data_IF_107352159187
#
_entry.id   IF_107352159187
#
_cell.length_a   1.000
_cell.length_b   1.000
_cell.length_c   1.000
_cell.angle_alpha   90.00
_cell.angle_beta   90.00
_cell.angle_gamma   90.00
#
_symmetry.space_group_name_H-M   'P 1'
#
loop_
_entity.id
_entity.type
_entity.pdbx_description
1 polymer ?
#
# COMPACT_ATOMS: atom_id res chain seq x y z
N UNK A 1 -12.25 26.45 41.80
CA UNK A 1 -11.67 25.02 40.93
C UNK A 1 -12.50 24.48 39.44
N UNK A 2 -13.39 24.84 40.15
CA UNK A 2 -14.36 24.16 38.14
C UNK A 2 -14.30 24.39 37.09
N UNK A 3 -13.69 26.14 37.22
CA UNK A 3 -12.73 26.46 35.75
C UNK A 3 -11.97 25.89 35.35
N UNK A 4 -10.92 25.28 36.22
CA UNK A 4 -9.23 25.10 35.91
C UNK A 4 -9.61 23.67 35.50
N UNK A 5 -10.59 22.43 35.84
CA UNK A 5 -10.86 21.05 35.26
C UNK A 5 -11.65 21.41 33.80
N UNK A 6 -12.03 22.69 33.86
CA UNK A 6 -12.86 22.35 31.94
C UNK A 6 -11.66 23.13 31.08
N UNK A 7 -10.88 23.69 31.42
CA UNK A 7 -9.45 24.22 30.57
C UNK A 7 -8.50 22.96 30.42
N UNK A 8 -8.39 21.83 31.42
CA UNK A 8 -7.30 21.18 30.91
C UNK A 8 -8.35 19.63 30.07
N UNK A 9 -9.64 19.14 30.21
CA UNK A 9 -10.34 18.47 29.27
C UNK A 9 -10.68 19.05 27.90
N UNK A 10 -10.44 20.61 27.92
CA UNK A 10 -10.10 20.81 26.30
C UNK A 10 -8.81 21.08 25.46
N UNK A 11 -8.08 20.80 26.63
CA UNK A 11 -6.77 20.40 25.63
C UNK A 11 -6.33 19.27 26.04
N UNK A 12 -6.64 18.51 26.82
CA UNK A 12 -7.07 16.84 26.38
C UNK A 12 -7.77 16.07 25.25
N UNK A 13 -8.71 16.99 24.61
CA UNK A 13 -9.32 16.65 23.11
C UNK A 13 -8.42 17.23 22.33
N UNK A 14 -7.54 17.97 22.66
CA UNK A 14 -6.66 18.85 21.07
C UNK A 14 -5.56 17.75 20.77
N UNK A 15 -5.26 17.11 21.80
CA UNK A 15 -3.85 15.86 21.52
C UNK A 15 -4.71 14.82 21.06
N UNK A 16 -5.85 14.51 20.78
CA UNK A 16 -6.67 12.94 20.37
C UNK A 16 -7.43 12.94 18.98
N UNK A 17 -7.18 14.41 18.20
CA UNK A 17 -7.52 14.38 17.34
C UNK A 17 -6.54 12.92 16.14
N UNK A 18 -7.63 12.79 15.42
CA UNK A 18 -7.03 11.66 14.03
C UNK A 18 -6.10 12.62 13.59
N UNK A 19 -4.58 12.37 13.59
CA UNK A 19 -3.49 12.67 12.80
C UNK A 19 -4.39 12.39 11.12
N UNK A 20 -4.94 12.77 10.73
CA UNK A 20 -5.25 13.22 9.28
C UNK A 20 -4.11 13.36 8.81
N UNK A 21 -3.36 12.05 8.19
CA UNK A 21 -1.98 12.32 7.09
C UNK A 21 -2.06 12.81 5.67
N UNK A 22 -2.37 14.25 5.95
CA UNK A 22 -2.55 14.96 5.28
C UNK A 22 -1.13 14.99 4.20
N UNK A 23 -0.37 14.91 3.10
CA UNK A 23 0.17 14.95 1.99
C UNK A 23 1.23 16.03 2.41
N UNK A 24 2.29 16.33 2.35
CA UNK A 24 3.26 17.74 2.21
C UNK A 24 3.27 18.33 1.10
N UNK A 25 2.78 19.57 0.80
CA UNK A 25 2.51 20.55 0.14
C UNK A 25 3.80 20.63 -0.94
N UNK A 26 5.28 19.91 -0.27
CA UNK A 26 6.60 20.12 -1.21
C UNK A 26 6.06 18.40 -1.95
N UNK A 27 5.31 17.71 -1.56
CA UNK A 27 5.48 16.51 -2.07
C UNK A 27 4.49 16.24 -2.98
N UNK A 28 3.09 17.65 -2.59
CA UNK A 28 1.93 17.66 -3.88
C UNK A 28 2.37 18.47 -5.22
N UNK A 29 3.61 19.51 -4.80
CA UNK A 29 3.63 19.87 -6.11
C UNK A 29 4.66 19.09 -7.29
N UNK A 30 4.91 17.98 -6.67
CA UNK A 30 5.78 16.93 -7.49
C UNK A 30 4.74 16.09 -8.66
N UNK A 31 3.25 16.07 -8.20
CA UNK A 31 2.19 15.58 -9.04
C UNK A 31 1.73 16.49 -10.06
N UNK A 32 1.19 16.13 -11.35
CA UNK A 32 0.54 16.79 -12.57
C UNK A 32 -1.10 16.88 -11.87
N UNK A 33 -0.93 17.93 -12.28
CA UNK A 33 -2.62 19.00 -12.00
C UNK A 33 -4.16 17.74 -12.77
N UNK A 34 -4.98 17.43 -12.35
CA UNK A 34 -5.92 16.50 -12.77
C UNK A 34 -5.81 16.77 -14.62
N UNK A 35 -6.21 17.79 -15.21
CA UNK A 35 -6.38 18.05 -16.26
C UNK A 35 -4.95 17.75 -17.00
N UNK A 36 -3.97 17.67 -16.43
CA UNK A 36 -3.18 16.75 -17.17
C UNK A 36 -2.94 15.23 -17.04
N UNK A 37 -3.75 14.65 -16.47
CA UNK A 37 -3.51 13.22 -16.19
C UNK A 37 -4.58 12.81 -16.90
N UNK A 38 -5.74 13.39 -17.88
CA UNK A 38 -6.24 13.11 -18.82
C UNK A 38 -7.46 12.08 -18.66
N UNK A 39 -7.47 12.07 -17.39
CA UNK A 39 -8.94 11.33 -16.45
C UNK A 39 -10.05 11.25 -17.10
N UNK A 40 -10.84 10.55 -17.61
CA UNK A 40 -11.72 10.59 -17.93
C UNK A 40 -13.05 9.64 -16.77
N UNK A 41 -13.63 10.06 -16.07
CA UNK A 41 -14.79 8.95 -15.74
C UNK A 41 -16.09 9.17 -16.22
N UNK A 42 -16.76 7.50 -16.72
CA UNK A 42 -17.36 7.13 -17.03
C UNK A 42 -18.45 6.68 -16.18
N UNK A 43 -19.74 6.77 -16.46
CA UNK A 43 -20.96 6.43 -15.94
C UNK A 43 -21.65 6.04 -16.67
N UNK A 44 -22.90 5.26 -16.22
CA UNK A 44 -23.88 4.25 -17.02
C UNK A 44 -24.19 4.78 -18.09
N UNK A 45 -24.76 6.30 -18.29
CA UNK A 45 -24.88 7.25 -19.16
C UNK A 45 -23.93 7.64 -20.03
N UNK A 46 -22.62 7.22 -20.13
CA UNK A 46 -21.32 7.62 -20.68
C UNK A 46 -21.43 6.56 -21.83
N UNK A 47 -22.01 5.30 -21.49
CA UNK A 47 -21.90 4.20 -22.30
C UNK A 47 -22.07 3.97 -23.89
N UNK A 48 -23.30 4.55 -23.99
CA UNK A 48 -23.75 4.97 -25.49
C UNK A 48 -22.41 5.80 -26.25
N UNK A 49 -21.51 6.89 -25.49
CA UNK A 49 -20.62 7.51 -25.98
C UNK A 49 -19.26 6.78 -25.85
N UNK A 50 -18.60 6.06 -25.48
CA UNK A 50 -17.77 5.17 -25.03
C UNK A 50 -16.84 4.79 -25.90
N UNK A 51 -17.16 5.09 -27.50
CA UNK A 51 -16.25 5.02 -28.84
C UNK A 51 -15.76 6.79 -28.82
N UNK A 52 -16.68 7.53 -28.47
CA UNK A 52 -15.97 9.13 -28.57
C UNK A 52 -15.02 9.35 -27.55
N UNK A 53 -14.93 8.49 -26.51
CA UNK A 53 -13.93 9.00 -25.46
C UNK A 53 -12.62 8.39 -25.49
N UNK A 54 -12.63 6.76 -26.25
CA UNK A 54 -11.94 6.42 -26.24
C UNK A 54 -11.10 6.65 -27.37
N UNK A 55 -11.83 7.48 -28.38
CA UNK A 55 -11.22 8.19 -29.19
C UNK A 55 -10.34 9.46 -29.17
N UNK A 56 -10.94 9.74 -28.08
CA UNK A 56 -10.13 11.24 -28.02
C UNK A 56 -8.69 10.89 -27.41
N UNK A 57 -7.37 11.76 -27.98
CA UNK A 57 -6.62 11.62 -27.30
C UNK A 57 -5.84 12.12 -26.36
N UNK A 58 -6.56 13.15 -25.94
CA UNK A 58 -6.68 13.55 -24.29
C UNK A 58 -7.05 12.79 -23.31
N UNK A 59 -7.66 11.63 -23.76
CA UNK A 59 -7.76 10.81 -23.09
C UNK A 59 -7.12 9.88 -22.05
N UNK A 60 -6.35 9.68 -21.58
CA UNK A 60 -4.95 8.78 -20.88
C UNK A 60 -5.68 7.73 -19.82
N UNK A 61 -6.87 8.57 -19.26
CA UNK A 61 -7.26 6.92 -18.01
C UNK A 61 -8.88 6.84 -18.30
N UNK A 62 -9.30 5.87 -18.20
CA UNK A 62 -10.59 6.22 -17.83
C UNK A 62 -11.13 5.31 -16.56
N UNK A 63 -11.96 5.79 -16.15
CA UNK A 63 -12.09 5.67 -14.45
C UNK A 63 -13.78 5.11 -14.88
N UNK A 64 -14.06 3.73 -14.72
CA UNK A 64 -15.57 3.00 -15.53
C UNK A 64 -15.92 2.69 -13.59
N UNK A 65 -17.05 4.18 -13.93
CA UNK A 65 -17.87 4.04 -12.15
C UNK A 65 -19.32 3.28 -12.68
N UNK A 66 -19.55 1.93 -13.38
CA UNK A 66 -20.28 1.73 -14.14
C UNK A 66 -20.80 0.36 -12.97
N UNK A 67 -21.87 0.20 -13.11
CA UNK A 67 -22.42 -1.65 -12.15
C UNK A 67 -22.69 -2.58 -13.14
N UNK A 68 -21.85 -3.71 -12.60
CA UNK A 68 -21.97 -5.00 -13.21
C UNK A 68 -22.65 -5.29 -13.94
N UNK A 69 -24.05 -5.04 -13.80
CA UNK A 69 -25.33 -5.54 -14.94
C UNK A 69 -25.23 -4.91 -16.10
N UNK A 70 -24.45 -3.49 -16.12
CA UNK A 70 -24.84 -2.64 -17.46
C UNK A 70 -23.81 -2.39 -17.96
N UNK A 71 -22.65 -3.37 -18.36
CA UNK A 71 -21.53 -2.99 -18.98
C UNK A 71 -21.74 -4.30 -19.76
N UNK A 72 -20.78 -4.17 -20.96
CA UNK A 72 -21.61 -5.75 -21.75
C UNK A 72 -19.90 -5.92 -22.03
N UNK A 73 -19.64 -7.28 -22.75
CA UNK A 73 -18.69 -7.88 -22.94
C UNK A 73 -18.14 -6.65 -24.66
N UNK A 74 -19.42 -6.36 -25.19
CA UNK A 74 -18.92 -5.31 -26.35
C UNK A 74 -17.90 -4.38 -26.21
N UNK A 75 -18.80 -3.38 -24.70
CA UNK A 75 -18.27 -2.39 -23.93
C UNK A 75 -16.47 -2.90 -23.39
N UNK A 76 -16.51 -3.83 -22.96
CA UNK A 76 -14.94 -4.79 -22.62
C UNK A 76 -13.82 -4.57 -23.43
N UNK A 77 -14.62 -5.37 -24.44
CA UNK A 77 -13.62 -5.88 -26.13
C UNK A 77 -13.02 -4.57 -26.57
N UNK A 78 -13.64 -2.94 -26.48
CA UNK A 78 -13.54 -1.93 -26.94
C UNK A 78 -12.64 -1.27 -26.13
N UNK A 79 -12.64 -1.18 -25.21
CA UNK A 79 -11.64 -0.61 -23.85
C UNK A 79 -10.44 -1.60 -23.98
N UNK A 80 -10.51 -3.14 -23.80
CA UNK A 80 -9.37 -4.04 -23.54
C UNK A 80 -7.96 -3.55 -24.88
N UNK A 81 -8.99 -3.54 -25.68
CA UNK A 81 -8.09 -2.70 -27.32
C UNK A 81 -7.57 -1.68 -27.18
N UNK A 82 -8.28 -0.62 -26.28
CA UNK A 82 -7.54 0.78 -25.96
C UNK A 82 -6.43 0.57 -24.82
N UNK A 83 -6.86 -0.31 -23.82
CA UNK A 83 -5.87 -0.42 -22.87
C UNK A 83 -4.35 -0.83 -23.58
N UNK A 84 -4.54 -2.28 -24.66
CA UNK A 84 -3.35 -2.29 -25.04
C UNK A 84 -2.46 -1.18 -25.62
N UNK A 85 -3.05 -0.54 -26.64
CA UNK A 85 -2.52 0.48 -27.33
C UNK A 85 -1.79 1.62 -25.99
N UNK A 86 -1.56 1.28 -24.57
CA UNK A 86 -1.15 2.40 -24.34
C UNK A 86 -1.33 2.62 -22.70
N UNK A 87 -3.05 2.81 -22.54
CA UNK A 87 -4.14 3.82 -22.25
C UNK A 87 -4.14 2.79 -20.73
N UNK A 88 -4.64 3.92 -19.57
CA UNK A 88 -5.18 2.91 -18.43
C UNK A 88 -6.88 2.79 -17.82
N UNK A 89 -6.92 2.00 -17.26
CA UNK A 89 -8.61 1.20 -17.18
C UNK A 89 -8.32 1.62 -15.92
N UNK A 90 -9.12 2.35 -14.52
CA UNK A 90 -9.72 2.05 -13.31
C UNK A 90 -11.15 1.69 -13.47
N UNK A 91 -11.57 0.33 -12.74
CA UNK A 91 -12.61 -0.60 -12.05
C UNK A 91 -12.74 0.03 -10.87
N UNK A 92 -13.76 0.43 -10.73
CA UNK A 92 -14.31 0.22 -9.13
C UNK A 92 -15.84 -0.56 -8.65
N UNK A 93 -16.27 -2.04 -9.75
CA UNK A 93 -16.90 -2.16 -9.91
C UNK A 93 -16.31 -4.01 -9.31
N UNK A 94 -16.03 -4.86 -8.37
CA UNK A 94 -15.10 -5.94 -8.98
C UNK A 94 -15.87 -6.73 -9.84
N UNK A 95 -17.04 -6.94 -9.89
CA UNK A 95 -17.72 -7.76 -10.76
C UNK A 95 -17.58 -7.72 -12.22
N UNK A 96 -16.76 -6.49 -12.81
CA UNK A 96 -16.67 -6.12 -14.19
C UNK A 96 -15.27 -6.61 -14.35
N UNK A 97 -14.73 -7.28 -13.07
CA UNK A 97 -12.87 -7.70 -13.53
C UNK A 97 -13.28 -8.73 -14.26
N UNK A 98 -13.72 -9.87 -14.53
CA UNK A 98 -13.63 -11.10 -15.17
C UNK A 98 -13.41 -10.76 -16.81
N UNK A 99 -14.07 -9.47 -17.06
CA UNK A 99 -14.17 -9.17 -18.46
C UNK A 99 -12.06 -8.47 -18.71
N UNK A 100 -11.57 -7.87 -18.12
CA UNK A 100 -10.82 -7.79 -17.71
C UNK A 100 -9.20 -8.69 -17.35
N UNK A 101 -9.57 -9.88 -16.99
CA UNK A 101 -8.79 -11.16 -17.20
C UNK A 101 -8.39 -11.01 -15.11
N UNK A 102 -9.01 -10.34 -14.48
CA UNK A 102 -8.77 -10.56 -13.38
C UNK A 102 -9.89 -11.33 -12.52
N UNK A 103 -9.82 -12.12 -11.23
CA UNK A 103 -10.40 -12.72 -10.84
C UNK A 103 -11.26 -12.66 -9.46
N UNK A 104 -12.60 -11.84 -9.87
CA UNK A 104 -13.30 -11.15 -8.91
C UNK A 104 -13.41 -11.99 -7.74
N UNK A 105 -13.75 -11.60 -6.53
CA UNK A 105 -14.36 -12.08 -5.09
C UNK A 105 -14.92 -11.27 -4.39
N UNK A 106 -16.07 -11.72 -3.94
CA UNK A 106 -16.68 -11.37 -3.23
C UNK A 106 -16.76 -11.32 -1.56
N UNK A 107 -16.31 -10.47 -0.64
CA UNK A 107 -15.79 -11.05 0.48
C UNK A 107 -16.65 -10.72 1.81
N UNK A 108 -17.02 -11.66 2.41
CA UNK A 108 -18.16 -11.36 3.74
C UNK A 108 -17.49 -10.08 4.64
N UNK A 109 -18.81 -9.69 5.58
CA UNK A 109 -18.36 -8.72 6.79
C UNK A 109 -17.11 -9.23 7.67
N UNK A 110 -17.56 -10.59 8.24
CA UNK A 110 -16.92 -11.06 8.94
C UNK A 110 -15.31 -11.70 8.83
N UNK A 111 -14.89 -11.27 7.63
CA UNK A 111 -13.52 -11.62 7.21
C UNK A 111 -12.56 -10.37 7.35
N UNK A 112 -13.06 -9.07 8.23
CA UNK A 112 -12.38 -8.18 8.07
C UNK A 112 -13.12 -7.28 9.52
N UNK A 113 -12.49 -6.09 9.60
CA UNK A 113 -12.73 -5.04 10.48
C UNK A 113 -12.92 -3.95 9.63
N UNK A 114 -14.65 -3.69 9.93
CA UNK A 114 -15.14 -2.33 8.94
C UNK A 114 -15.92 -1.81 10.46
N UNK A 115 -16.48 -0.49 9.55
CA UNK A 115 -17.68 0.29 10.19
C UNK A 115 -18.80 1.13 9.06
N UNK A 116 -19.73 0.79 9.28
CA UNK A 116 -20.99 1.12 8.41
C UNK A 116 -20.66 2.68 7.72
N UNK A 117 -20.58 2.65 6.38
CA UNK A 117 -20.17 3.75 5.44
C UNK A 117 -21.61 4.35 4.38
N UNK A 118 -21.37 5.09 4.04
CA UNK A 118 -22.15 6.11 2.38
C UNK A 118 -21.03 6.29 1.78
N UNK A 119 -20.85 5.59 0.25
CA UNK A 119 -20.50 6.76 -0.18
C UNK A 119 -20.95 7.16 -2.09
N UNK A 120 -20.22 7.40 -2.72
CA UNK A 120 -20.86 7.34 -4.06
C UNK A 120 -20.10 6.99 -5.25
N UNK A 121 -20.69 6.27 -5.93
CA UNK A 121 -19.79 5.37 -7.65
C UNK A 121 -21.01 5.93 -8.15
N UNK A 122 -20.13 6.67 -9.14
CA UNK A 122 -20.96 6.62 -11.42
C UNK A 122 -22.33 7.47 -10.43
N UNK A 123 -22.17 8.84 -9.89
CA UNK A 123 -23.88 9.33 -9.24
C UNK A 123 -24.46 8.92 -8.64
N UNK A 124 -24.22 7.78 -7.63
CA UNK A 124 -25.42 6.91 -6.85
C UNK A 124 -24.81 7.09 -5.75
N UNK A 125 -25.54 7.01 -4.54
CA UNK A 125 -25.10 7.13 -3.40
C UNK A 125 -25.29 5.05 -3.06
N UNK A 126 -24.06 4.74 -2.51
CA UNK A 126 -24.17 3.35 -2.04
C UNK A 126 -24.00 3.38 -0.49
N UNK A 127 -24.58 2.06 0.06
CA UNK A 127 -24.31 1.79 1.11
C UNK A 127 -23.08 0.59 1.16
N UNK A 128 -22.27 0.92 2.39
CA UNK A 128 -21.07 0.13 2.29
C UNK A 128 -20.46 -0.28 3.45
N UNK A 129 -19.14 -0.16 3.32
CA UNK A 129 -18.25 -0.43 4.74
C UNK A 129 -16.95 0.62 4.57
N UNK A 130 -16.48 1.22 5.44
CA UNK A 130 -15.62 2.05 5.78
C UNK A 130 -14.39 0.71 6.35
N UNK A 131 -13.52 0.57 5.57
CA UNK A 131 -11.79 -0.30 6.37
C UNK A 131 -10.73 -0.10 6.18
N UNK A 132 -9.76 -0.40 6.69
CA UNK A 132 -8.31 -0.48 6.38
C UNK A 132 -7.63 -1.32 5.58
N UNK A 133 -6.71 -0.88 4.73
CA UNK A 133 -6.20 -1.67 3.72
C UNK A 133 -4.29 -1.45 4.11
N UNK A 134 -3.77 -2.04 4.03
CA UNK A 134 -1.95 -2.12 4.17
C UNK A 134 -1.42 -2.38 2.83
N UNK A 135 -0.08 -1.40 2.58
CA UNK A 135 0.46 -1.73 1.42
C UNK A 135 1.36 -2.57 1.22
N UNK A 136 1.28 -3.93 1.39
CA UNK A 136 1.72 -4.73 1.86
C UNK A 136 3.16 -5.33 0.92
N UNK A 137 3.17 -4.81 -0.62
CA UNK A 137 3.95 -5.64 -2.15
C UNK A 137 4.53 -4.02 -2.43
N UNK A 138 5.76 -4.23 -2.56
CA UNK A 138 6.55 -3.32 -3.20
C UNK A 138 6.33 -3.22 -4.64
N UNK A 139 5.21 -2.48 -5.14
CA UNK A 139 4.79 -1.79 -5.91
C UNK A 139 5.20 -0.25 -6.20
N UNK A 140 5.26 0.40 -7.14
CA UNK A 140 6.23 1.75 -7.21
C UNK A 140 4.69 2.71 -6.66
N UNK A 141 3.57 2.28 -7.21
CA UNK A 141 2.42 2.94 -7.12
C UNK A 141 2.41 2.90 -4.91
N UNK A 142 3.09 2.12 -4.29
CA UNK A 142 2.82 2.15 -2.80
C UNK A 142 4.25 2.66 -2.00
N UNK A 143 4.64 3.34 -3.06
CA UNK A 143 5.58 4.47 -2.42
C UNK A 143 5.27 5.78 -1.29
N UNK A 144 5.67 5.73 -0.05
CA UNK A 144 4.95 6.45 0.85
C UNK A 144 3.91 6.17 1.17
N UNK A 145 3.90 4.71 0.93
CA UNK A 145 2.17 4.30 1.43
C UNK A 145 2.29 2.77 2.56
N UNK A 146 1.86 3.48 3.78
CA UNK A 146 2.31 2.33 4.38
C UNK A 146 0.16 1.38 4.95
N UNK A 147 -0.92 2.58 5.07
CA UNK A 147 -2.01 2.31 4.92
C UNK A 147 -2.65 3.18 4.44
N UNK A 148 -4.57 2.71 4.29
CA UNK A 148 -5.59 3.69 3.20
C UNK A 148 -7.02 2.81 3.67
N UNK A 149 -7.47 3.95 4.06
CA UNK A 149 -8.63 3.86 4.56
C UNK A 149 -9.65 3.84 3.17
N UNK A 150 -10.45 2.77 2.93
CA UNK A 150 -11.02 2.49 1.94
C UNK A 150 -12.69 2.24 2.58
N UNK A 151 -13.69 2.92 1.21
CA UNK A 151 -14.86 2.27 1.24
C UNK A 151 -15.38 1.12 0.10
N UNK A 152 -15.75 0.27 0.64
CA UNK A 152 -15.79 -1.27 -0.11
C UNK A 152 -18.00 -0.99 -0.56
N UNK A 153 -18.41 -0.41 -1.53
CA UNK A 153 -19.55 -0.66 -1.67
C UNK A 153 -20.36 -1.97 -1.70
N UNK A 154 -21.34 -2.18 -1.00
CA UNK A 154 -21.87 -3.34 -1.00
C UNK A 154 -22.15 -3.46 -2.22
N UNK A 155 -22.19 -4.82 -2.44
CA UNK A 155 -22.45 -5.75 -4.22
C UNK A 155 -23.53 -6.96 -4.07
N UNK A 156 -23.99 -6.74 -2.77
CA UNK A 156 -24.57 -8.26 -2.39
C UNK A 156 -25.67 -8.13 -3.38
N UNK A 157 -26.50 -9.53 -3.52
CA UNK A 157 -28.07 -9.48 -3.58
C UNK A 157 -28.87 -9.47 -3.23
N UNK A 158 -30.27 -8.87 -2.68
CA UNK A 158 -31.19 -9.54 -2.00
C UNK A 158 -31.00 -9.37 -0.24
N UNK A 159 -29.79 -8.44 -0.32
CA UNK A 159 -30.29 -7.93 1.47
C UNK A 159 -28.44 -8.70 1.75
N UNK A 160 -27.83 -9.15 1.19
CA UNK A 160 -26.59 -9.81 1.41
C UNK A 160 -25.86 -8.90 1.55
N UNK A 161 -24.48 -8.90 2.03
CA UNK A 161 -23.15 -7.58 2.51
C UNK A 161 -22.26 -8.75 2.11
N UNK A 162 -21.69 -8.09 0.79
CA UNK A 162 -20.85 -8.89 0.30
C UNK A 162 -19.99 -7.33 -0.86
N UNK A 163 -18.76 -7.47 -0.41
CA UNK A 163 -17.94 -6.63 -0.49
C UNK A 163 -16.67 -6.66 -2.06
N UNK A 164 -16.57 -6.19 -2.63
CA UNK A 164 -15.64 -6.43 -3.64
C UNK A 164 -14.14 -6.76 -3.23
N UNK A 165 -13.53 -7.55 -3.77
CA UNK A 165 -11.97 -7.91 -4.00
C UNK A 165 -11.52 -8.33 -5.22
N UNK A 166 -10.16 -8.99 -5.08
CA UNK A 166 -9.26 -9.47 -6.26
C UNK A 166 -8.82 -10.76 -5.73
N UNK A 167 -9.06 -11.82 -6.56
CA UNK A 167 -8.31 -12.91 -6.10
C UNK A 167 -6.76 -12.83 -6.68
N UNK A 168 -5.53 -12.53 -5.64
CA UNK A 168 -4.08 -12.89 -6.57
C UNK A 168 -3.65 -13.81 -7.57
N UNK A 169 -3.77 -13.98 -8.76
CA UNK A 169 -3.41 -14.99 -9.32
C UNK A 169 -3.11 -14.40 -11.13
N UNK A 170 -2.52 -15.12 -11.85
CA UNK A 170 -1.70 -14.94 -12.75
C UNK A 170 -0.75 -14.02 -12.90
N UNK A 171 -1.16 -12.96 -13.13
CA UNK A 171 -0.47 -11.12 -13.17
C UNK A 171 -0.46 -10.47 -12.44
N UNK A 172 -1.86 -10.71 -12.05
CA UNK A 172 -2.49 -9.84 -11.10
C UNK A 172 -1.45 -9.10 -9.69
N UNK A 173 -0.85 -7.74 -9.86
CA UNK A 173 -0.24 -7.75 -8.81
C UNK A 173 -0.79 -6.76 -7.71
N UNK A 174 -0.94 -7.20 -6.23
CA UNK A 174 -1.64 -6.35 -5.14
C UNK A 174 -0.95 -5.17 -5.06
N UNK A 175 -2.16 -4.29 -4.84
CA UNK A 175 -2.04 -2.79 -3.81
C UNK A 175 -1.99 -2.80 -2.89
N UNK A 176 -2.88 -2.94 -2.52
CA UNK A 176 -3.48 -3.11 -1.03
C UNK A 176 -4.44 -4.67 -0.30
N UNK A 177 -4.09 -4.91 0.95
CA UNK A 177 -4.80 -6.02 1.03
C UNK A 177 -4.62 -6.16 2.48
N UNK A 178 -5.70 -6.74 3.42
CA UNK A 178 -5.70 -7.05 4.69
C UNK A 178 -4.65 -7.49 5.12
N UNK A 179 -4.14 -8.48 4.34
CA UNK A 179 -2.97 -9.06 5.07
C UNK A 179 -1.81 -9.95 4.18
N UNK A 180 -0.82 -10.17 3.97
CA UNK A 180 -0.36 -11.03 2.76
C UNK A 180 -0.85 -11.37 2.22
N UNK A 181 -1.60 -12.66 2.69
CA UNK A 181 -2.45 -13.92 2.39
C UNK A 181 -4.09 -13.48 1.63
N UNK A 182 -4.19 -12.54 2.17
CA UNK A 182 -5.56 -11.73 2.08
C UNK A 182 -5.90 -11.85 0.32
N UNK A 183 -7.39 -11.68 -0.59
CA UNK A 183 -7.98 -10.79 -0.96
C UNK A 183 -7.21 -9.59 -1.24
N UNK A 184 -7.19 -8.88 -2.61
CA UNK A 184 -6.72 -7.74 -3.00
C UNK A 184 -7.02 -6.80 -2.96
N UNK A 185 -7.44 -5.96 -2.16
CA UNK A 185 -8.68 -4.41 -2.21
C UNK A 185 -8.28 -3.75 -3.10
N UNK A 186 -7.35 -3.74 -3.54
CA UNK A 186 -6.20 -2.92 -4.71
C UNK A 186 -5.84 -3.90 -5.65
N UNK A 187 -5.88 -3.91 -6.44
CA UNK A 187 -4.73 -4.95 -7.37
C UNK A 187 -4.43 -3.77 -8.99
N UNK A 188 -3.93 -4.57 -9.62
CA UNK A 188 -3.05 -3.93 -10.79
C UNK A 188 -3.20 -4.99 -12.16
N UNK A 189 -3.00 -4.41 -13.39
CA UNK A 189 -2.41 -5.82 -14.14
C UNK A 189 -2.03 -5.31 -15.47
N UNK A 190 -1.04 -5.55 -15.96
CA UNK A 190 -0.43 -5.18 -17.37
C UNK A 190 -0.90 -5.67 -18.52
N UNK A 191 -1.68 -5.15 -19.65
CA UNK A 191 -2.15 -5.87 -20.53
C UNK A 191 -1.44 -5.11 -22.10
N UNK A 192 -0.86 -5.40 -22.86
CA UNK A 192 -0.22 -4.68 -23.62
C UNK A 192 0.78 -3.46 -23.70
N UNK A 193 0.38 -2.49 -24.27
CA UNK A 193 1.35 -1.27 -23.22
C UNK A 193 0.62 -0.80 -22.10
N UNK A 194 -0.67 -0.96 -21.82
CA UNK A 194 -1.35 0.03 -20.83
C UNK A 194 -1.61 -0.83 -19.78
N UNK A 195 -2.57 -0.11 -18.55
CA UNK A 195 -2.90 -0.79 -17.58
C UNK A 195 -4.08 -1.21 -17.03
N UNK A 196 -4.78 -2.11 -16.55
CA UNK A 196 -5.72 -2.65 -15.75
C UNK A 196 -5.99 -2.69 -14.13
N UNK A 197 -6.37 -1.88 -13.31
CA UNK A 197 -6.61 -1.27 -11.91
C UNK A 197 -7.81 -1.47 -11.73
N UNK A 198 -8.35 -2.34 -10.78
CA UNK A 198 -9.08 -2.45 -9.48
C UNK A 198 -8.71 -1.63 -8.47
N UNK A 199 -9.19 -0.33 -8.17
CA UNK A 199 -9.25 0.15 -7.18
C UNK A 199 -11.24 0.40 -6.30
N UNK A 200 -11.61 0.29 -4.82
CA UNK A 200 -12.24 1.13 -4.66
C UNK A 200 -11.57 2.44 -3.96
N UNK A 201 -13.24 2.89 -3.59
CA UNK A 201 -13.13 4.37 -3.10
C UNK A 201 -12.19 4.45 -2.11
N UNK A 202 -11.29 5.37 -1.99
CA UNK A 202 -10.14 5.90 -0.77
C UNK A 202 -10.73 7.52 -0.23
N UNK A 203 -10.33 7.22 1.21
CA UNK A 203 -10.83 8.36 1.98
C UNK A 203 -9.34 9.39 2.27
N UNK A 204 -9.32 10.07 1.10
CA UNK A 204 -8.07 10.73 0.92
C UNK A 204 -7.03 11.15 1.88
N UNK A 205 -8.08 12.14 3.00
CA UNK A 205 -7.73 12.69 3.91
C UNK A 205 -7.29 11.57 5.32
N UNK A 206 -7.65 10.36 5.21
CA UNK A 206 -7.35 9.40 5.93
C UNK A 206 -6.11 8.74 5.71
N UNK A 207 -5.07 8.86 6.91
CA UNK A 207 -3.79 7.77 6.48
C UNK A 207 -2.63 7.95 4.72
N UNK A 208 -2.48 7.18 4.27
CA UNK A 208 -1.83 7.53 3.33
C UNK A 208 -2.35 7.69 2.36
N UNK A 209 -4.05 7.43 1.89
CA UNK A 209 -5.10 7.56 1.23
C UNK A 209 -4.82 8.77 0.00
N UNK A 210 -4.33 9.89 0.67
CA UNK A 210 -4.17 10.65 -0.58
C UNK A 210 -2.66 10.88 -1.59
N UNK A 211 -1.74 10.17 -0.67
CA UNK A 211 -0.67 9.87 -1.25
C UNK A 211 -0.85 8.42 -2.49
N UNK A 212 -1.42 7.66 -1.91
CA UNK A 212 -2.29 6.54 -3.29
C UNK A 212 -2.50 6.69 -4.55
N UNK A 213 -3.32 7.26 -3.60
CA UNK A 213 -4.45 8.03 -5.26
C UNK A 213 -3.51 8.78 -6.03
N UNK A 214 -2.85 9.56 -5.45
CA UNK A 214 -1.63 10.35 -6.52
C UNK A 214 -0.61 9.59 -7.22
N UNK A 215 0.06 8.71 -7.04
CA UNK A 215 0.44 7.84 -6.90
C UNK A 215 0.03 6.83 -8.45
N UNK A 216 -0.72 6.43 -7.45
CA UNK A 216 -1.65 5.74 -8.65
C UNK A 216 -2.17 6.25 -9.88
N UNK A 217 -3.24 7.70 -10.03
CA UNK A 217 -3.51 8.39 -11.00
C UNK A 217 -1.96 8.84 -11.82
N UNK A 218 -0.79 9.33 -11.22
CA UNK A 218 0.10 9.48 -11.74
C UNK A 218 0.59 8.36 -12.85
N UNK A 219 0.94 7.26 -12.22
CA UNK A 219 1.01 6.11 -13.18
C UNK A 219 0.52 5.13 -13.71
N UNK A 220 -0.88 5.64 -13.67
CA UNK A 220 -1.89 5.36 -14.73
C UNK A 220 -1.85 6.30 -15.83
N UNK A 221 -1.44 7.44 -15.41
CA UNK A 221 -1.62 8.23 -16.61
C UNK A 221 -0.42 8.46 -17.67
N UNK A 222 0.87 7.52 -16.95
CA UNK A 222 1.89 7.20 -17.87
C UNK A 222 3.14 8.22 -17.44
N UNK A 223 2.78 8.57 -16.19
CA UNK A 223 4.27 9.30 -15.94
C UNK A 223 4.89 8.35 -14.61
N UNK A 224 5.88 8.71 -14.11
CA UNK A 224 6.78 8.36 -13.12
C UNK A 224 5.99 8.62 -12.22
N UNK A 225 6.30 8.25 -10.48
CA UNK A 225 5.73 8.68 -9.57
C UNK A 225 7.14 9.24 -8.86
N UNK A 226 6.73 10.34 -7.53
CA UNK A 226 8.21 10.84 -7.15
C UNK A 226 8.27 9.84 -6.09
N UNK A 227 9.17 9.73 -5.92
CA UNK A 227 10.03 9.12 -4.79
C UNK A 227 10.02 8.82 -3.72
N UNK A 228 10.63 8.59 -2.02
CA UNK A 228 10.12 8.77 -1.05
C UNK A 228 10.88 9.97 -0.96
N UNK A 229 9.89 10.68 -0.25
CA UNK A 229 10.37 12.00 0.53
C UNK A 229 10.03 13.13 -1.00
N UNK A 230 9.49 12.89 -2.13
CA UNK A 230 9.76 13.32 -3.47
C UNK A 230 11.38 13.24 -4.01
N UNK A 231 11.93 12.37 -3.50
CA UNK A 231 13.07 12.56 -4.08
C UNK A 231 13.35 11.53 -5.37
N UNK A 232 13.53 12.21 -6.50
CA UNK A 232 13.66 11.49 -7.67
C UNK A 232 12.01 10.71 -8.63
N UNK A 233 12.38 10.52 -9.82
CA UNK A 233 11.30 9.87 -10.24
C UNK A 233 11.38 7.99 -9.83
N UNK A 234 10.08 7.44 -9.85
CA UNK A 234 10.32 5.92 -10.15
C UNK A 234 9.04 5.31 -11.18
N UNK A 235 9.46 4.16 -11.53
CA UNK A 235 8.59 2.98 -12.00
C UNK A 235 8.74 3.70 -13.96
N UNK A 236 8.39 2.46 -14.26
CA UNK A 236 8.01 2.37 -15.63
C UNK A 236 6.10 2.35 -16.33
N UNK A 237 5.79 3.16 -16.23
CA UNK A 237 4.13 3.35 -16.42
C UNK A 237 4.31 2.85 -17.80
N UNK A 238 2.65 2.60 -17.61
CA UNK A 238 1.85 2.71 -19.03
C UNK A 238 2.11 3.25 -20.23
N UNK A 239 1.74 3.22 -21.48
CA UNK A 239 2.02 4.09 -22.30
C UNK A 239 2.23 4.15 -23.73
N UNK A 240 2.24 4.85 -24.72
CA UNK A 240 1.96 4.29 -25.79
C UNK A 240 3.25 4.06 -26.61
N UNK A 241 4.73 4.21 -25.79
CA UNK A 241 5.50 3.98 -25.71
C UNK A 241 6.49 2.94 -24.90
N UNK A 242 5.55 2.47 -23.77
CA UNK A 242 5.81 1.54 -22.94
C UNK A 242 6.20 -0.17 -23.72
N UNK A 243 6.96 -0.71 -23.49
CA UNK A 243 7.03 -2.01 -23.49
C UNK A 243 5.88 -2.52 -23.32
N UNK A 244 5.85 -3.87 -24.97
CA UNK A 244 4.61 -4.05 -24.73
C UNK A 244 3.85 -5.85 -23.79
N UNK A 245 4.07 -5.86 -23.11
CA UNK A 245 3.84 -7.30 -22.35
C UNK A 245 2.29 -7.66 -22.57
N UNK A 246 2.55 -8.97 -23.18
CA UNK A 246 1.69 -9.84 -23.01
C UNK A 246 1.77 -10.70 -21.84
N UNK A 247 -0.08 -10.32 -20.78
CA UNK A 247 -0.47 -10.60 -20.08
C UNK A 247 -0.78 -12.58 -19.56
N UNK A 248 -0.32 -12.49 -18.29
CA UNK A 248 -1.03 -13.78 -17.92
C UNK A 248 -2.22 -14.06 -17.37
N UNK A 249 -3.69 -13.79 -17.87
CA UNK A 249 -4.58 -13.17 -16.82
C UNK A 249 -4.79 -14.64 -16.26
N UNK A 250 -5.50 -14.24 -15.11
CA UNK A 250 -6.27 -15.54 -14.35
C UNK A 250 -7.36 -15.75 -14.82
N UNK A 251 -8.36 -14.74 -15.82
CA UNK A 251 -9.13 -15.19 -16.53
C UNK A 251 -8.94 -14.92 -17.96
N UNK A 252 -9.04 -16.23 -18.66
CA UNK A 252 -9.06 -15.73 -20.31
C UNK A 252 -9.54 -14.72 -20.74
N UNK A 253 -9.22 -13.67 -21.65
CA UNK A 253 -9.69 -12.88 -21.85
C UNK A 253 -10.35 -12.85 -23.44
N UNK A 254 -11.64 -13.12 -24.30
CA UNK A 254 -12.42 -13.27 -24.84
C UNK A 254 -11.91 -13.17 -26.47
N UNK A 255 -11.38 -14.17 -27.33
CA UNK A 255 -10.83 -13.35 -28.62
C UNK A 255 -9.20 -13.98 -28.32
N UNK A 256 -8.36 -14.11 -27.25
CA UNK A 256 -7.32 -14.76 -27.09
C UNK A 256 -6.54 -16.06 -27.39
N UNK A 257 -6.69 -15.83 -29.01
CA UNK A 257 -6.59 -17.76 -29.58
C UNK A 257 -5.23 -17.18 -30.55
N UNK A 258 -4.08 -17.90 -29.88
CA UNK A 258 -2.84 -18.42 -30.84
C UNK A 258 -2.10 -19.19 -29.92
N UNK A 259 -2.09 -20.24 -30.86
CA UNK A 259 -1.17 -21.50 -30.48
C UNK A 259 0.35 -21.64 -30.12
N UNK A 260 1.21 -21.48 -28.95
CA UNK A 260 2.26 -22.47 -28.94
C UNK A 260 3.68 -21.87 -29.48
N UNK A 261 5.00 -22.26 -29.17
CA UNK A 261 4.63 -24.00 -28.30
C UNK A 261 5.91 -22.66 -26.77
N UNK A 262 5.44 -24.08 -26.43
CA UNK A 262 6.37 -24.26 -25.11
C UNK A 262 7.43 -24.74 -25.31
N UNK A 263 8.58 -24.44 -24.73
CA UNK A 263 9.72 -24.62 -23.74
C UNK A 263 10.12 -25.27 -22.40
N UNK A 264 10.01 -26.67 -22.66
CA UNK A 264 10.19 -27.27 -21.39
C UNK A 264 11.00 -27.29 -20.22
N UNK A 265 10.47 -27.29 -19.17
CA UNK A 265 11.10 -27.89 -18.24
C UNK A 265 12.67 -27.85 -17.83
N UNK A 266 13.25 -27.14 -16.62
CA UNK A 266 14.08 -28.00 -15.60
C UNK A 266 13.77 -28.07 -14.49
N UNK A 267 13.30 -29.23 -13.95
CA UNK A 267 12.72 -29.41 -12.42
C UNK A 267 14.50 -29.96 -11.78
N UNK A 268 14.43 -29.12 -10.73
CA UNK A 268 15.47 -29.58 -9.37
C UNK A 268 14.69 -29.40 -8.19
N UNK A 269 13.88 -30.60 -7.80
CA UNK A 269 13.45 -30.91 -6.13
C UNK A 269 15.02 -31.24 -5.59
N UNK A 270 14.84 -30.53 -4.00
CA UNK A 270 15.42 -31.31 -2.77
C UNK A 270 15.12 -30.40 -1.53
N UNK A 271 13.69 -30.72 -1.73
CA UNK A 271 13.88 -31.89 0.23
C UNK A 271 14.65 -31.76 0.82
N UNK A 272 13.92 -31.23 2.28
CA UNK A 272 14.72 -30.54 3.79
C UNK A 272 13.16 -30.49 4.19
N UNK A 273 13.11 -31.58 5.23
CA UNK A 273 12.31 -31.26 6.09
C UNK A 273 12.47 -31.23 7.61
N UNK A 274 12.14 -31.08 8.56
CA UNK A 274 11.82 -30.08 9.61
C UNK A 274 12.80 -31.09 10.96
N UNK A 275 13.68 -30.35 11.74
CA UNK A 275 13.82 -30.73 12.64
C UNK A 275 13.51 -30.00 14.06
N UNK A 276 12.72 -30.88 14.96
CA UNK A 276 11.86 -30.60 16.14
C UNK A 276 12.38 -29.77 17.35
N UNK A 277 11.62 -29.52 17.93
CA UNK A 277 12.02 -28.23 19.29
C UNK A 277 12.80 -28.95 20.62
N UNK A 278 13.63 -28.72 20.98
CA UNK A 278 14.16 -29.09 22.47
C UNK A 278 13.58 -27.75 23.73
N UNK A 279 12.91 -28.09 24.37
CA UNK A 279 12.14 -28.18 25.63
C UNK A 279 12.90 -27.50 26.69
N UNK A 280 12.44 -26.57 27.54
CA UNK A 280 13.26 -26.27 29.00
C UNK A 280 14.08 -25.15 29.05
N UNK A 281 13.39 -23.66 29.63
CA UNK A 281 12.72 -24.07 30.98
C UNK A 281 12.51 -22.40 31.23
N UNK A 282 11.18 -22.24 32.54
CA UNK A 282 11.00 -20.64 32.44
C UNK A 282 11.42 -19.85 32.98
N UNK A 283 11.24 -18.97 33.63
CA UNK A 283 11.88 -17.30 33.43
C UNK A 283 12.64 -16.96 34.48
N UNK A 284 13.70 -16.06 34.72
CA UNK A 284 14.38 -15.59 35.63
C UNK A 284 13.98 -13.79 35.06
N UNK A 285 13.25 -12.79 35.97
CA UNK A 285 13.13 -11.83 35.66
C UNK A 285 14.67 -11.43 36.76
N UNK A 286 15.49 -10.26 35.69
CA UNK A 286 16.91 -9.82 36.02
C UNK A 286 16.70 -8.67 36.00
N UNK A 287 17.15 -7.91 36.80
CA UNK A 287 17.35 -6.28 36.51
C UNK A 287 18.04 -5.57 35.76
N UNK A 288 17.81 -4.32 35.30
CA UNK A 288 18.65 -3.89 34.49
C UNK A 288 19.71 -3.19 34.96
N UNK A 289 20.57 -4.02 34.52
CA UNK A 289 22.25 -2.83 34.88
C UNK A 289 22.25 -1.61 34.32
N UNK A 290 22.97 0.00 34.70
CA UNK A 290 22.36 1.00 34.41
C UNK A 290 23.15 1.12 32.82
N UNK A 291 22.57 1.55 31.62
CA UNK A 291 23.71 1.65 30.62
C UNK A 291 24.60 3.26 30.61
N UNK A 292 25.58 2.87 29.79
CA UNK A 292 26.73 3.99 30.07
C UNK A 292 26.03 4.54 29.19
N UNK A 293 26.36 5.76 28.76
CA UNK A 293 26.14 7.13 28.04
C UNK A 293 27.05 6.77 26.70
N UNK A 294 26.23 6.87 25.87
CA UNK A 294 26.69 6.79 24.06
C UNK A 294 26.37 5.15 23.73
N UNK A 295 25.78 4.21 24.66
CA UNK A 295 25.32 2.77 24.39
C UNK A 295 23.92 2.83 23.89
N UNK A 296 24.28 2.04 22.51
CA UNK A 296 22.82 2.18 22.27
C UNK A 296 21.89 0.11 22.71
N UNK A 297 20.44 -0.51 23.00
CA UNK A 297 19.96 -1.24 23.59
C UNK A 297 19.67 -1.91 22.01
N UNK A 298 19.82 -2.69 21.64
CA UNK A 298 19.20 -3.33 20.75
C UNK A 298 18.25 -4.94 20.97
N UNK A 299 16.94 -4.87 21.09
CA UNK A 299 16.30 -6.02 21.36
C UNK A 299 15.71 -6.44 19.52
N UNK A 300 16.59 -7.98 20.03
CA UNK A 300 16.65 -8.73 19.08
C UNK A 300 15.11 -10.09 19.07
N UNK A 301 14.93 -10.14 17.81
CA UNK A 301 13.99 -11.50 18.09
C UNK A 301 14.31 -13.21 18.17
N UNK A 302 14.08 -13.93 19.67
CA UNK A 302 15.00 -14.54 19.56
C UNK A 302 16.35 -15.11 19.97
N UNK A 303 16.65 -13.93 20.40
CA UNK A 303 18.24 -13.91 20.86
C UNK A 303 18.54 -13.10 22.46
N UNK A 304 19.69 -12.72 22.78
CA UNK A 304 20.53 -11.73 23.29
C UNK A 304 20.41 -10.48 23.10
N UNK A 305 19.78 -9.59 23.83
CA UNK A 305 20.33 -7.92 23.61
C UNK A 305 21.08 -7.59 23.15
N UNK A 306 21.21 -6.78 22.28
CA UNK A 306 22.62 -6.19 21.75
C UNK A 306 23.01 -5.10 22.19
N UNK A 307 24.31 -4.78 23.07
CA UNK A 307 24.69 -3.33 24.18
C UNK A 307 25.89 -3.01 22.74
N UNK A 308 25.76 -1.80 22.27
CA UNK A 308 26.91 -1.53 20.94
C UNK A 308 26.30 0.00 20.47
N UNK A 309 26.54 0.71 19.53
CA UNK A 309 26.60 1.84 19.18
C UNK A 309 26.21 1.25 17.55
N UNK A 310 25.19 2.11 17.14
CA UNK A 310 24.97 2.13 15.92
C UNK A 310 25.58 2.94 15.10
N UNK A 311 26.02 2.51 13.87
CA UNK A 311 26.99 3.01 13.14
C UNK A 311 26.43 3.50 11.96
N UNK A 312 25.21 3.25 11.35
CA UNK A 312 24.24 3.44 10.21
C UNK A 312 24.84 5.49 10.42
N UNK A 313 25.16 6.11 9.99
CA UNK A 313 24.88 7.46 9.69
C UNK A 313 23.75 8.35 9.88
N UNK A 314 23.05 8.30 8.62
CA UNK A 314 21.51 8.51 8.54
C UNK A 314 20.61 6.90 8.22
N UNK A 315 19.41 7.37 9.17
CA UNK A 315 18.64 6.05 8.80
C UNK A 315 17.29 7.07 8.54
N UNK A 316 16.21 6.08 7.75
CA UNK A 316 15.15 6.74 7.06
C UNK A 316 13.69 6.02 7.59
N UNK A 317 13.01 7.04 7.84
CA UNK A 317 11.48 6.45 8.70
C UNK A 317 10.74 6.95 7.68
N UNK A 318 9.90 6.41 6.88
CA UNK A 318 8.73 6.70 6.35
C UNK A 318 7.07 6.72 6.92
N UNK A 319 6.68 8.10 7.45
CA UNK A 319 5.55 7.80 7.86
C UNK A 319 4.58 7.99 6.57
N UNK A 320 2.79 8.03 6.56
CA UNK A 320 1.93 8.52 5.72
C UNK A 320 1.87 9.76 5.05
N UNK A 321 3.10 10.78 5.48
CA UNK A 321 2.90 11.81 4.97
C UNK A 321 4.40 13.02 5.09
N UNK A 322 5.12 11.92 5.29
CA UNK A 322 6.68 12.60 5.51
C UNK A 322 7.66 11.39 5.52
N UNK A 323 8.64 11.49 5.34
CA UNK A 323 9.81 10.77 5.33
C UNK A 323 10.84 11.53 6.01
N UNK A 324 11.20 11.01 7.25
CA UNK A 324 11.91 11.37 7.93
C UNK A 324 13.16 11.30 7.48
N UNK A 325 15.16 11.74 7.71
CA UNK A 325 16.22 11.06 7.98
C UNK A 325 16.75 11.37 8.99
N UNK A 326 16.94 10.81 9.69
CA UNK A 326 17.48 10.80 11.48
C UNK A 326 18.69 10.35 11.59
N UNK A 327 19.30 10.75 12.21
CA UNK A 327 20.77 9.99 13.00
C UNK A 327 20.47 9.74 14.53
N UNK A 328 21.22 8.69 14.98
CA UNK A 328 21.14 7.95 16.47
C UNK A 328 20.98 9.16 17.89
N UNK A 329 21.50 10.26 17.56
CA UNK A 329 21.36 11.62 18.56
C UNK A 329 20.01 12.24 18.48
N UNK A 330 19.30 12.27 17.37
CA UNK A 330 18.12 12.64 17.45
C UNK A 330 16.90 12.25 18.09
N UNK A 331 17.10 10.58 18.15
CA UNK A 331 15.84 9.82 18.70
C UNK A 331 16.54 9.32 19.61
N UNK A 332 15.12 8.83 20.70
CA UNK A 332 15.38 7.73 21.72
C UNK A 332 14.53 6.77 21.51
N UNK A 333 14.08 6.08 20.92
CA UNK A 333 13.55 4.90 20.26
C UNK A 333 12.95 4.27 19.34
N UNK A 334 13.31 3.21 18.85
CA UNK A 334 12.59 3.13 17.49
C UNK A 334 11.74 1.39 17.72
N UNK A 335 10.72 1.44 17.99
CA UNK A 335 10.11 0.04 17.95
C UNK A 335 9.55 -0.13 16.04
N UNK A 336 10.36 -1.80 16.28
CA UNK A 336 9.71 -2.51 14.65
C UNK A 336 8.31 -3.28 15.30
N UNK A 337 7.19 -2.23 14.35
CA UNK A 337 5.88 -3.20 14.49
C UNK A 337 6.10 -4.62 13.63
N UNK A 338 5.30 -5.27 14.24
CA UNK A 338 5.06 -6.99 13.73
C UNK A 338 4.14 -6.24 12.45
N UNK A 339 4.11 -7.40 11.52
CA UNK A 339 3.22 -7.70 10.41
C UNK A 339 1.86 -6.59 10.24
N UNK A 340 1.54 -6.45 10.94
CA UNK A 340 0.02 -5.77 11.28
C UNK A 340 0.36 -4.16 11.57
N UNK A 341 1.18 -4.11 12.39
CA UNK A 341 1.98 -2.79 12.95
C UNK A 341 2.67 -1.80 12.64
N UNK A 342 2.68 -1.05 12.01
CA UNK A 342 3.74 0.40 11.71
C UNK A 342 4.68 0.75 13.08
N UNK A 343 5.88 0.65 12.52
CA UNK A 343 7.20 1.08 13.40
C UNK A 343 6.39 2.03 13.70
N UNK A 344 7.42 2.98 14.93
CA UNK A 344 7.21 3.58 16.05
C UNK A 344 8.41 4.18 16.19
N UNK A 345 8.53 5.59 15.77
CA UNK A 345 9.85 6.36 16.19
C UNK A 345 9.60 7.30 16.88
N UNK A 346 10.56 7.53 18.50
CA UNK A 346 10.32 8.68 19.36
C UNK A 346 11.63 9.47 19.38
N UNK A 347 11.19 10.90 18.64
CA UNK A 347 12.31 11.33 18.96
C UNK A 347 12.52 12.02 20.40
N UNK A 348 13.96 12.81 20.51
CA UNK A 348 14.25 13.14 21.89
C UNK A 348 13.65 14.12 22.18
N UNK A 349 13.32 15.22 21.41
CA UNK A 349 12.16 16.16 21.73
C UNK A 349 10.52 15.73 22.28
N UNK A 350 10.33 13.81 22.26
CA UNK A 350 9.18 13.63 22.37
C UNK A 350 8.18 13.12 21.45
N UNK A 351 8.48 13.74 20.31
CA UNK A 351 7.52 13.81 19.01
C UNK A 351 7.38 12.10 18.29
N UNK A 352 6.00 12.24 18.09
CA UNK A 352 6.48 10.23 18.15
C UNK A 352 5.40 10.36 16.55
N UNK A 353 6.47 9.12 15.76
CA UNK A 353 5.86 9.16 14.37
C UNK A 353 5.73 7.75 14.55
N UNK A 354 4.12 6.83 13.25
CA UNK A 354 4.31 5.82 12.88
C UNK A 354 4.59 5.60 11.65
N UNK A 355 5.28 4.64 11.22
CA UNK A 355 6.01 4.53 9.74
C UNK A 355 6.69 3.18 9.68
N UNK A 356 7.43 3.27 8.71
CA UNK A 356 7.98 2.40 8.42
C UNK A 356 9.67 2.61 8.25
N UNK A 357 10.36 1.97 8.92
CA UNK A 357 12.19 2.36 9.13
C UNK A 357 12.51 1.89 7.41
N UNK A 358 12.61 2.37 6.81
CA UNK A 358 13.61 1.79 5.42
C UNK A 358 14.73 1.14 4.98
N UNK A 359 15.63 1.48 6.07
CA UNK A 359 17.04 0.78 6.76
C UNK A 359 17.06 -0.69 6.99
N UNK A 360 17.39 -1.29 6.15
CA UNK A 360 16.84 -3.10 5.99
C UNK A 360 18.01 -3.28 6.72
N UNK A 361 19.52 -3.04 7.20
CA UNK A 361 20.50 -3.40 7.89
C UNK A 361 21.26 -2.23 8.77
N UNK A 362 20.85 -2.85 9.91
CA UNK A 362 21.89 -2.30 10.90
C UNK A 362 23.34 -2.50 11.23
N UNK A 363 24.16 -1.90 11.20
CA UNK A 363 25.29 -1.75 11.85
C UNK A 363 25.79 -1.43 12.86
N UNK A 364 26.47 -2.68 13.68
CA UNK A 364 26.33 -2.44 15.19
C UNK A 364 27.74 -2.60 15.83
N UNK A 365 28.35 -1.15 16.31
CA UNK A 365 29.83 -1.68 16.82
C UNK A 365 29.29 -1.73 17.82
N UNK A 366 30.25 -3.30 18.46
CA UNK A 366 30.10 -4.35 19.82
C UNK A 366 32.04 -4.21 19.92
N UNK A 367 31.41 -4.48 21.37
CA UNK A 367 33.28 -4.78 22.13
C UNK A 367 33.75 -6.24 21.22
N UNK A 368 33.32 -6.55 20.50
CA UNK A 368 33.73 -8.06 19.72
C UNK A 368 33.79 -7.55 18.16
N UNK A 369 33.21 -6.80 17.94
CA UNK A 369 33.77 -5.94 16.70
C UNK A 369 32.32 -5.44 15.84
N UNK A 370 32.12 -5.37 14.45
CA UNK A 370 30.92 -4.74 13.73
C UNK A 370 29.77 -6.09 13.63
N UNK A 371 28.61 -6.09 14.21
CA UNK A 371 27.73 -6.95 13.61
C UNK A 371 26.68 -6.23 12.98
N UNK A 372 26.26 -7.06 11.78
CA UNK A 372 25.13 -6.34 11.16
C UNK A 372 23.25 -7.12 11.38
N UNK A 373 22.66 -6.27 11.79
CA UNK A 373 21.33 -7.22 12.55
C UNK A 373 20.27 -6.46 11.00
N UNK A 374 19.11 -7.22 10.66
CA UNK A 374 18.35 -6.99 10.09
C UNK A 374 17.39 -6.79 10.37
N UNK A 375 16.64 -5.81 9.63
CA UNK A 375 15.13 -5.05 10.53
C UNK A 375 14.40 -6.34 10.69
N UNK A 376 13.92 -6.96 10.21
CA UNK A 376 13.17 -8.59 10.88
C UNK A 376 13.57 -9.31 11.70
N UNK A 377 15.06 -8.61 12.24
CA UNK A 377 15.57 -9.42 12.91
C UNK A 377 15.16 -8.74 14.71
N UNK A 378 14.84 -7.27 14.34
CA UNK A 378 14.47 -6.22 15.51
C UNK A 378 13.26 -6.16 15.95
N UNK A 379 13.38 -6.22 17.27
CA UNK A 379 12.42 -5.66 17.93
C UNK A 379 12.08 -4.10 18.23
N UNK A 380 13.27 -3.88 19.25
CA UNK A 380 12.94 -2.62 19.67
C UNK A 380 14.80 -1.92 19.60
N UNK A 381 14.88 -0.42 19.41
CA UNK A 381 16.08 0.26 19.81
C UNK A 381 15.88 1.46 20.59
N UNK A 382 16.96 1.04 21.72
CA UNK A 382 16.94 2.41 22.83
C UNK A 382 17.94 2.89 22.43
N UNK A 383 18.13 4.16 21.86
CA UNK A 383 19.17 5.40 21.49
C UNK A 383 19.96 5.48 22.82
N UNK A 384 21.50 5.41 23.25
CA UNK A 384 21.97 5.84 24.21
C UNK A 384 22.19 7.59 24.19
N UNK A 385 22.17 8.17 25.62
CA UNK A 385 22.46 9.65 25.36
C UNK A 385 23.52 10.25 24.40
N UNK A 386 23.47 10.87 23.51
CA UNK A 386 25.03 11.45 23.32
C UNK A 386 25.66 12.00 24.02
N UNK A 387 26.70 11.54 23.74
CA UNK A 387 28.23 11.93 25.05
C UNK A 387 28.02 13.86 24.87
N UNK A 388 28.00 14.35 25.90
CA UNK A 388 28.02 16.00 25.67
C UNK A 388 29.06 16.67 25.60
#
# INVERSE_FOLDING_TARGET
>A
MRRILSILCVLLFALAGPSAAQMAELLREEFHEAEELGIVVVEEADLNRLEGIIANDKTRVLALQVMGNRFSAEHAGLVLEWVRKGHSLLVYDARLLSYFGMKPLLIEPEQFRWKPEKGQIGGHKHHGVATVALAIRAHEVNTGVGQCTLFLPNLGADGEERYGAVEVLGDTVPLLQFTADSPALSALRREGRGLIVYKPLLWPLALSGERFQSNLLEFAAGFQIPGPAGEGKLGNPPGPNAEYVQGNPAIPLAGSSSEQPSVAAAESSASGSPSEPRKGSGPKVGANPAVDPGTDLLQVYGSDDVTGSVLNKDMRFETGSSSITFDRTQVKTLHIGSTIELDRLVMRDGTVHKGLLLTQELHVGTPQGEKVLEKSDLKCIEFGEPAK
#
